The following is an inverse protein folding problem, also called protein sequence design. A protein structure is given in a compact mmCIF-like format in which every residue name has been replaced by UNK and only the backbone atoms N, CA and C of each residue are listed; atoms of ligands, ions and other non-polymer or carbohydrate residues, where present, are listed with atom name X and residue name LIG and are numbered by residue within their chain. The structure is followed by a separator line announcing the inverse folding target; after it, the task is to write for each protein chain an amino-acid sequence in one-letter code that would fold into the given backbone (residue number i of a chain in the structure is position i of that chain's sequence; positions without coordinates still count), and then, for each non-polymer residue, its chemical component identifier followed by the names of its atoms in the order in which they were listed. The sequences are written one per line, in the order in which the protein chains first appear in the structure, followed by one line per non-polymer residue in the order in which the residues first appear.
data_IF_513999487280
#
_entry.id   IF_513999487280
#
_cell.length_a   1.000
_cell.length_b   1.000
_cell.length_c   1.000
_cell.angle_alpha   90.00
_cell.angle_beta   90.00
_cell.angle_gamma   90.00
#
_symmetry.space_group_name_H-M   'P 1'
#
loop_
_entity.id
_entity.type
_entity.pdbx_description
1 polymer ?
#
# COMPACT_ATOMS: atom_id res chain seq x y z
N UNK A 1 -26.65 -35.02 7.19
CA UNK A 1 -26.21 -35.33 5.36
C UNK A 1 -25.21 -34.38 5.00
N UNK A 2 -24.17 -35.07 4.67
CA UNK A 2 -22.29 -34.43 4.47
C UNK A 2 -22.52 -33.64 3.31
N UNK A 3 -21.94 -32.65 3.38
CA UNK A 3 -21.70 -31.97 2.23
C UNK A 3 -20.81 -32.28 1.59
N UNK A 4 -20.57 -32.79 -0.22
CA UNK A 4 -19.48 -33.17 -0.57
C UNK A 4 -17.87 -32.39 -0.88
N UNK A 5 -16.95 -33.13 -0.79
CA UNK A 5 -15.63 -32.63 -0.65
C UNK A 5 -15.33 -31.45 -1.72
N UNK A 6 -16.05 -30.62 -1.97
CA UNK A 6 -16.01 -30.00 -3.13
C UNK A 6 -15.30 -28.59 -3.08
N UNK A 7 -14.65 -28.07 -1.60
CA UNK A 7 -14.82 -26.80 -1.55
C UNK A 7 -12.96 -26.25 -0.71
N UNK A 8 -12.36 -27.79 -1.42
CA UNK A 8 -10.71 -27.74 -1.25
C UNK A 8 -10.22 -26.26 -2.18
N UNK A 9 -10.43 -25.22 -2.94
CA UNK A 9 -10.53 -24.13 -3.18
C UNK A 9 -11.03 -23.44 -2.83
N UNK A 10 -11.71 -22.48 -1.46
CA UNK A 10 -12.00 -21.43 -0.86
C UNK A 10 -11.27 -20.25 -0.37
N UNK A 11 -10.58 -20.94 -0.02
CA UNK A 11 -9.34 -20.31 0.45
C UNK A 11 -8.20 -19.25 -0.60
N UNK A 12 -8.22 -20.20 -2.41
CA UNK A 12 -7.46 -19.18 -3.32
C UNK A 12 -8.31 -18.12 -3.96
N UNK A 13 -7.51 -16.94 -4.10
CA UNK A 13 -8.19 -16.18 -4.92
C UNK A 13 -8.38 -16.39 -6.37
N UNK A 14 -9.86 -16.39 -6.67
CA UNK A 14 -10.01 -16.44 -8.02
C UNK A 14 -9.37 -16.32 -9.05
N UNK A 15 -8.65 -16.93 -10.56
CA UNK A 15 -8.07 -16.55 -11.43
C UNK A 15 -8.63 -15.75 -11.81
N UNK A 16 -8.17 -14.10 -12.18
CA UNK A 16 -8.57 -13.11 -13.31
C UNK A 16 -7.98 -13.63 -14.61
N UNK A 17 -8.46 -14.21 -15.20
CA UNK A 17 -8.11 -13.74 -17.05
C UNK A 17 -7.48 -14.92 -17.47
N UNK A 18 -8.05 -16.22 -17.47
CA UNK A 18 -7.35 -17.56 -18.48
C UNK A 18 -8.23 -18.24 -19.65
N UNK A 19 -9.42 -17.93 -20.26
CA UNK A 19 -10.46 -18.51 -20.91
C UNK A 19 -9.67 -18.77 -21.81
N UNK A 20 -8.29 -18.34 -22.80
CA UNK A 20 -7.83 -18.74 -23.74
C UNK A 20 -6.75 -20.08 -23.42
N UNK A 21 -6.57 -20.51 -22.11
CA UNK A 21 -5.59 -21.64 -21.64
C UNK A 21 -6.64 -22.82 -21.45
N UNK A 22 -7.77 -22.38 -21.05
CA UNK A 22 -8.38 -23.56 -20.98
C UNK A 22 -9.03 -24.47 -21.66
N UNK A 23 -9.54 -23.52 -22.80
CA UNK A 23 -10.31 -23.37 -24.08
C UNK A 23 -9.04 -24.88 -25.21
N UNK A 24 -7.90 -24.33 -25.00
CA UNK A 24 -6.40 -25.03 -25.85
C UNK A 24 -6.54 -26.17 -24.67
N UNK A 25 -6.25 -26.45 -23.87
CA UNK A 25 -6.07 -27.55 -23.03
C UNK A 25 -7.07 -28.63 -23.50
N UNK A 26 -8.47 -28.04 -23.31
CA UNK A 26 -9.59 -29.14 -23.45
C UNK A 26 -9.40 -29.31 -25.02
N UNK A 27 -9.16 -28.78 -25.98
CA UNK A 27 -8.96 -29.41 -28.00
C UNK A 27 -8.17 -30.37 -28.23
N UNK A 28 -6.94 -30.20 -26.82
CA UNK A 28 -5.54 -30.85 -27.25
C UNK A 28 -6.26 -32.24 -26.08
N UNK A 29 -6.73 -32.37 -25.67
CA UNK A 29 -7.38 -33.77 -24.64
C UNK A 29 -8.30 -34.24 -25.58
N UNK A 30 -9.28 -33.39 -26.48
CA UNK A 30 -9.67 -34.56 -27.81
C UNK A 30 -9.19 -34.69 -28.58
N UNK A 31 -7.50 -34.46 -29.15
CA UNK A 31 -6.69 -35.30 -30.28
C UNK A 31 -6.12 -35.73 -29.73
N UNK A 32 -6.08 -36.42 -28.76
CA UNK A 32 -4.93 -36.74 -28.13
C UNK A 32 -5.87 -38.44 -27.54
N UNK A 33 -6.99 -38.47 -27.69
CA UNK A 33 -7.87 -40.16 -27.28
C UNK A 33 -7.61 -40.88 -25.89
N UNK A 34 -7.10 -40.10 -25.01
CA UNK A 34 -7.14 -40.74 -23.68
C UNK A 34 -8.05 -40.15 -22.59
N UNK A 35 -9.25 -41.60 -23.04
CA UNK A 35 -9.87 -41.85 -21.61
C UNK A 35 -9.15 -42.19 -20.78
N UNK A 36 -9.40 -41.51 -19.54
CA UNK A 36 -8.69 -42.13 -18.30
C UNK A 36 -10.09 -41.90 -17.66
N UNK A 37 -10.92 -42.96 -17.37
CA UNK A 37 -11.68 -43.43 -16.50
C UNK A 37 -12.09 -42.67 -14.97
N UNK A 38 -12.83 -41.69 -15.22
CA UNK A 38 -13.27 -41.63 -13.74
C UNK A 38 -14.86 -41.50 -14.20
N UNK A 39 -15.25 -42.01 -13.27
CA UNK A 39 -16.58 -42.19 -13.19
C UNK A 39 -17.79 -41.31 -12.47
N UNK A 40 -17.61 -39.82 -12.40
CA UNK A 40 -18.64 -38.90 -11.60
C UNK A 40 -18.62 -37.60 -12.16
N UNK A 41 -18.26 -37.27 -13.48
CA UNK A 41 -18.55 -35.69 -13.87
C UNK A 41 -19.55 -36.11 -15.14
N UNK A 42 -19.87 -37.07 -15.19
CA UNK A 42 -20.76 -36.92 -16.98
C UNK A 42 -22.65 -36.81 -16.50
N UNK A 43 -22.85 -36.26 -15.26
CA UNK A 43 -24.15 -36.08 -14.75
C UNK A 43 -24.05 -34.29 -14.09
N UNK A 44 -23.66 -33.11 -14.32
CA UNK A 44 -23.90 -32.02 -13.92
C UNK A 44 -24.37 -31.32 -14.06
N UNK A 45 -25.63 -30.88 -13.43
CA UNK A 45 -27.06 -30.46 -13.78
C UNK A 45 -27.05 -29.53 -14.86
N UNK A 46 -26.12 -28.68 -14.91
CA UNK A 46 -26.04 -27.35 -16.11
C UNK A 46 -25.55 -28.44 -17.33
N UNK A 47 -25.17 -29.04 -17.50
CA UNK A 47 -25.50 -29.67 -19.30
C UNK A 47 -26.61 -30.11 -20.06
N UNK A 48 -28.03 -30.18 -18.63
CA UNK A 48 -29.01 -30.87 -18.84
C UNK A 48 -29.44 -29.47 -20.02
N UNK A 49 -29.95 -30.18 -21.18
CA UNK A 49 -30.71 -29.10 -22.32
C UNK A 49 -31.53 -28.13 -22.17
N UNK A 50 -32.38 -28.51 -20.68
CA UNK A 50 -33.60 -27.23 -20.32
C UNK A 50 -32.28 -26.15 -19.60
N UNK A 51 -31.52 -26.27 -19.81
CA UNK A 51 -30.53 -25.05 -19.20
C UNK A 51 -29.30 -24.55 -19.81
N UNK A 52 -29.90 -25.47 -21.35
CA UNK A 52 -28.67 -24.60 -22.09
C UNK A 52 -28.82 -22.79 -22.73
N UNK A 53 -27.94 -22.06 -22.22
CA UNK A 53 -27.99 -20.70 -21.90
C UNK A 53 -27.63 -20.48 -23.33
N UNK A 54 -27.25 -21.40 -24.56
CA UNK A 54 -27.33 -21.37 -25.77
C UNK A 54 -28.40 -21.27 -26.42
N UNK A 55 -29.80 -21.94 -25.86
CA UNK A 55 -30.82 -22.19 -26.77
C UNK A 55 -31.65 -21.01 -26.31
N UNK A 56 -31.66 -21.02 -25.13
CA UNK A 56 -32.91 -20.31 -24.14
C UNK A 56 -31.95 -18.76 -23.89
N UNK A 57 -31.08 -18.29 -24.05
CA UNK A 57 -30.92 -16.81 -23.45
C UNK A 57 -30.58 -16.13 -25.24
N UNK A 58 -31.25 -14.66 -25.21
CA UNK A 58 -30.73 -13.76 -26.36
C UNK A 58 -29.61 -13.25 -26.27
N UNK A 59 -28.95 -12.98 -27.30
CA UNK A 59 -27.25 -12.85 -27.67
C UNK A 59 -26.69 -11.67 -26.74
N UNK A 60 -27.80 -11.26 -26.48
CA UNK A 60 -27.29 -9.74 -25.85
C UNK A 60 -27.53 -9.70 -24.40
N UNK A 61 -28.23 -10.56 -23.59
CA UNK A 61 -28.34 -10.85 -22.47
C UNK A 61 -27.22 -11.80 -22.34
N UNK A 62 -26.47 -12.93 -23.15
CA UNK A 62 -25.51 -14.14 -22.94
C UNK A 62 -24.39 -13.32 -22.73
N UNK A 63 -24.23 -12.30 -23.78
CA UNK A 63 -22.80 -11.09 -23.40
C UNK A 63 -23.02 -10.30 -22.00
N UNK A 64 -24.03 -9.75 -21.82
CA UNK A 64 -24.21 -8.98 -20.59
C UNK A 64 -23.62 -10.06 -19.12
N UNK A 65 -24.53 -11.35 -19.28
CA UNK A 65 -24.15 -12.28 -18.05
C UNK A 65 -22.70 -12.73 -18.24
N UNK A 66 -21.97 -12.66 -19.88
CA UNK A 66 -20.22 -13.55 -19.41
C UNK A 66 -19.46 -11.87 -18.61
N UNK A 67 -20.14 -11.01 -18.91
CA UNK A 67 -19.09 -9.59 -18.49
C UNK A 67 -19.61 -9.63 -17.21
N UNK A 68 -20.58 -10.22 -16.54
CA UNK A 68 -20.75 -9.58 -15.00
C UNK A 68 -21.06 -10.98 -13.85
N UNK A 69 -21.09 -12.67 -15.06
CA UNK A 69 -20.93 -13.27 -13.70
C UNK A 69 -19.88 -13.47 -13.05
N UNK A 70 -18.65 -13.24 -13.06
CA UNK A 70 -17.18 -13.31 -12.59
C UNK A 70 -18.43 -12.20 -10.99
N UNK A 71 -18.30 -11.30 -11.21
CA UNK A 71 -19.16 -10.73 -10.27
C UNK A 71 -19.94 -10.73 -9.67
N UNK A 72 -21.23 -11.37 -9.98
CA UNK A 72 -22.25 -12.56 -9.26
C UNK A 72 -21.91 -13.78 -8.37
N UNK A 73 -20.93 -14.47 -9.41
CA UNK A 73 -20.09 -15.48 -8.55
C UNK A 73 -19.21 -15.08 -6.83
N UNK A 74 -18.42 -13.96 -7.54
CA UNK A 74 -17.50 -13.30 -6.09
C UNK A 74 -18.78 -12.93 -5.23
N UNK A 75 -19.79 -12.35 -5.23
CA UNK A 75 -20.94 -12.07 -4.26
C UNK A 75 -21.46 -13.20 -3.76
N UNK A 76 -21.81 -14.38 -4.35
CA UNK A 76 -22.23 -15.50 -3.60
C UNK A 76 -21.35 -15.97 -3.00
N UNK A 77 -19.96 -16.13 -3.45
CA UNK A 77 -18.68 -16.77 -2.65
C UNK A 77 -18.55 -15.95 -1.19
N UNK A 78 -18.81 -14.73 -1.51
CA UNK A 78 -18.19 -13.74 -0.19
C UNK A 78 -19.45 -14.01 0.76
N UNK A 79 -21.03 -14.12 0.10
CA UNK A 79 -22.37 -14.39 1.08
C UNK A 79 -21.79 -15.43 1.85
N UNK A 80 -21.39 -16.57 1.13
CA UNK A 80 -21.24 -18.14 0.96
C UNK A 80 -20.06 -18.01 2.77
N UNK A 81 -18.96 -16.88 2.23
CA UNK A 81 -17.90 -17.34 3.06
C UNK A 81 -18.36 -15.85 4.51
N UNK A 82 -19.06 -15.20 4.47
CA UNK A 82 -19.79 -14.76 5.44
C UNK A 82 -20.86 -15.56 6.73
N UNK A 83 -21.38 -16.09 5.93
CA UNK A 83 -22.47 -17.29 6.29
C UNK A 83 -21.36 -18.22 7.10
N UNK A 84 -20.81 -18.98 6.81
CA UNK A 84 -19.97 -20.49 7.27
C UNK A 84 -18.94 -20.09 7.72
N UNK A 85 -17.99 -18.71 7.74
CA UNK A 85 -16.74 -18.96 7.85
C UNK A 85 -16.61 -17.72 9.01
N UNK A 86 -17.28 -16.41 8.85
CA UNK A 86 -17.49 -15.51 9.68
C UNK A 86 -19.14 -15.56 10.80
N UNK A 87 -19.68 -16.34 10.46
CA UNK A 87 -21.15 -16.27 11.25
C UNK A 87 -20.60 -17.64 12.01
N UNK A 88 -20.61 -18.80 10.82
CA UNK A 88 -20.09 -20.27 11.90
C UNK A 88 -21.46 -20.63 12.17
N UNK A 89 -21.43 -21.23 13.58
CA UNK A 89 -22.44 -21.67 14.30
C UNK A 89 -23.75 -20.81 14.53
N UNK A 90 -23.32 -19.29 14.61
CA UNK A 90 -24.32 -17.86 14.84
C UNK A 90 -25.33 -17.84 13.94
N UNK A 91 -25.06 -18.69 12.59
CA UNK A 91 -26.33 -18.48 11.87
C UNK A 91 -27.25 -19.42 12.26
N UNK A 92 -27.44 -20.10 13.25
CA UNK A 92 -28.86 -20.85 13.74
C UNK A 92 -29.76 -19.70 14.57
N UNK A 93 -28.49 -19.08 15.42
CA UNK A 93 -29.38 -18.20 16.18
C UNK A 93 -29.78 -17.03 15.33
N UNK A 94 -29.37 -16.31 14.73
CA UNK A 94 -29.59 -15.39 13.44
C UNK A 94 -31.00 -15.72 13.06
N UNK A 95 -31.09 -17.06 12.41
CA UNK A 95 -32.45 -17.10 12.02
C UNK A 95 -33.49 -17.61 13.14
N UNK A 96 -33.04 -17.47 13.79
CA UNK A 96 -33.86 -17.76 15.24
C UNK A 96 -34.25 -16.71 15.28
N UNK A 97 -33.86 -15.28 15.27
CA UNK A 97 -34.19 -14.32 15.58
C UNK A 97 -34.02 -13.97 17.01
N UNK A 98 -32.49 -14.39 17.44
CA UNK A 98 -31.64 -13.88 19.21
C UNK A 98 -31.05 -13.04 18.76
N UNK A 99 -31.54 -11.73 19.92
CA UNK A 99 -30.61 -10.85 19.68
C UNK A 99 -28.81 -10.97 19.97
N UNK A 100 -28.08 -10.40 19.19
CA UNK A 100 -26.74 -10.43 19.46
C UNK A 100 -26.49 -9.59 21.11
N UNK A 101 -27.28 -9.27 21.90
CA UNK A 101 -26.48 -8.91 23.26
C UNK A 101 -27.59 -9.84 24.25
N UNK A 102 -27.95 -11.27 24.03
CA UNK A 102 -28.52 -12.06 24.73
C UNK A 102 -27.24 -13.42 24.36
N UNK A 103 -26.24 -13.24 23.82
CA UNK A 103 -25.31 -14.07 23.89
C UNK A 103 -24.16 -14.21 25.06
N UNK A 104 -24.76 -14.69 26.32
CA UNK A 104 -23.85 -14.70 27.22
C UNK A 104 -23.53 -16.30 27.80
N UNK A 105 -23.95 -17.63 27.17
CA UNK A 105 -24.25 -18.39 27.86
C UNK A 105 -23.46 -19.46 26.83
N UNK A 106 -22.41 -19.28 26.15
CA UNK A 106 -22.10 -20.14 25.43
C UNK A 106 -20.37 -20.27 25.48
N UNK A 107 -19.97 -20.02 26.40
CA UNK A 107 -18.47 -20.36 26.79
C UNK A 107 -17.57 -20.99 27.48
N UNK A 108 -18.93 -21.52 28.31
CA UNK A 108 -17.72 -22.82 29.32
C UNK A 108 -18.53 -24.28 29.14
N UNK A 109 -17.53 -24.52 28.47
CA UNK A 109 -17.23 -25.90 28.53
C UNK A 109 -15.81 -26.08 26.65
N UNK A 110 -14.43 -25.07 27.83
CA UNK A 110 -13.73 -25.90 28.49
C UNK A 110 -12.78 -25.03 28.81
N UNK A 111 -12.30 -24.69 29.28
CA UNK A 111 -11.13 -24.11 30.58
C UNK A 111 -10.79 -24.63 31.76
N UNK A 112 -9.99 -25.58 32.13
CA UNK A 112 -9.20 -25.67 33.28
C UNK A 112 -7.83 -25.36 32.69
N UNK A 113 -7.26 -24.30 33.13
CA UNK A 113 -6.17 -23.94 33.92
C UNK A 113 -4.66 -24.08 32.82
N UNK A 114 -4.29 -22.74 32.24
CA UNK A 114 -2.90 -22.60 32.85
C UNK A 114 -2.45 -21.02 31.61
N UNK A 115 -1.83 -19.72 32.38
CA UNK A 115 -1.95 -18.85 31.40
C UNK A 115 -1.95 -17.56 32.27
N UNK A 116 -0.19 -17.80 32.87
CA UNK A 116 0.55 -16.77 33.17
C UNK A 116 0.67 -15.10 32.45
N UNK A 117 0.27 -13.98 33.21
CA UNK A 117 -0.03 -12.87 33.01
C UNK A 117 0.93 -11.98 31.50
N UNK A 118 0.40 -11.16 31.11
CA UNK A 118 0.60 -10.23 29.93
C UNK A 118 1.05 -8.66 30.67
N UNK A 119 2.04 -8.33 30.43
CA UNK A 119 2.31 -6.69 30.73
C UNK A 119 2.17 -6.09 29.66
N UNK A 120 1.10 -5.69 29.60
CA UNK A 120 0.68 -4.33 28.73
C UNK A 120 1.57 -3.54 27.28
N UNK A 121 0.82 -3.18 26.15
CA UNK A 121 1.12 -1.54 25.68
C UNK A 121 0.06 -1.37 25.32
N UNK A 122 -0.29 0.22 25.50
CA UNK A 122 -1.78 0.95 25.42
C UNK A 122 -2.10 1.19 23.64
N UNK A 123 -3.10 1.68 23.48
CA UNK A 123 -3.85 2.68 22.83
C UNK A 123 -3.29 3.05 21.55
N UNK A 124 -4.41 3.24 20.66
CA UNK A 124 -4.14 3.93 19.56
C UNK A 124 -4.80 5.24 19.41
N UNK A 125 -4.57 6.08 18.82
CA UNK A 125 -4.38 7.53 18.05
C UNK A 125 -3.68 7.48 16.91
N UNK A 126 -4.42 7.76 15.92
CA UNK A 126 -4.50 8.47 14.74
C UNK A 126 -3.33 7.81 13.32
N UNK A 127 -4.33 7.34 12.33
CA UNK A 127 -3.90 6.86 11.03
C UNK A 127 -4.66 8.11 10.25
N UNK A 128 -3.73 8.81 9.66
CA UNK A 128 -3.78 9.96 8.31
C UNK A 128 -4.56 8.68 7.24
N UNK A 129 -5.40 9.90 6.69
CA UNK A 129 -5.82 9.38 4.97
C UNK A 129 -4.57 9.32 3.92
N UNK A 130 -4.75 8.84 3.02
CA UNK A 130 -4.88 8.87 1.55
C UNK A 130 -4.62 7.51 0.72
N UNK A 131 -4.94 7.57 -0.78
CA UNK A 131 -5.79 8.71 -1.16
C UNK A 131 -6.83 7.88 -2.48
N UNK A 132 -7.55 8.67 -3.36
CA UNK A 132 -8.51 8.35 -4.71
C UNK A 132 -7.70 7.80 -5.66
N UNK A 133 -8.15 7.10 -6.38
CA UNK A 133 -8.05 7.17 -7.82
C UNK A 133 -9.08 6.78 -8.58
N UNK A 134 -8.96 7.38 -9.80
CA UNK A 134 -10.65 7.19 -10.51
C UNK A 134 -11.17 6.21 -11.46
N UNK A 135 -12.68 6.18 -11.79
CA UNK A 135 -12.75 5.44 -12.84
C UNK A 135 -13.59 6.30 -13.75
N UNK A 136 -13.93 6.21 -15.48
CA UNK A 136 -14.57 6.60 -15.94
C UNK A 136 -16.12 7.15 -16.64
N UNK A 137 -16.42 8.18 -16.39
CA UNK A 137 -18.05 7.96 -16.63
C UNK A 137 -18.52 7.85 -18.02
N UNK A 138 -19.92 6.66 -18.00
CA UNK A 138 -20.38 6.84 -19.02
C UNK A 138 -22.29 6.79 -18.57
N UNK A 139 -23.29 7.28 -19.24
CA UNK A 139 -24.02 8.15 -18.62
C UNK A 139 -25.54 7.44 -18.63
N UNK A 140 -26.22 7.81 -18.06
CA UNK A 140 -27.79 7.43 -18.06
C UNK A 140 -28.48 6.67 -16.69
N UNK A 141 -29.20 7.05 -16.03
CA UNK A 141 -30.61 7.58 -15.93
C UNK A 141 -30.89 7.66 -14.51
N UNK A 142 -31.77 8.81 -14.24
CA UNK A 142 -32.46 9.16 -13.22
C UNK A 142 -33.09 8.60 -11.84
N UNK A 143 -33.20 9.14 -11.11
CA UNK A 143 -33.74 9.09 -9.95
C UNK A 143 -33.72 9.93 -8.75
N UNK A 144 -34.96 10.96 -9.07
CA UNK A 144 -34.29 12.05 -8.37
C UNK A 144 -34.78 12.02 -7.08
N UNK A 145 -33.95 12.79 -5.54
CA UNK A 145 -33.88 13.18 -4.93
C UNK A 145 -33.90 14.50 -4.26
N UNK A 146 -34.93 15.04 -3.64
CA UNK A 146 -34.75 16.96 -3.45
C UNK A 146 -33.68 17.06 -2.50
N UNK A 147 -33.39 18.19 -2.80
CA UNK A 147 -32.22 18.84 -2.07
C UNK A 147 -33.13 19.67 -1.26
N UNK A 148 -33.10 18.81 0.68
CA UNK A 148 -33.68 19.47 1.38
C UNK A 148 -32.50 19.73 2.73
N UNK A 149 -32.59 21.08 3.29
CA UNK A 149 -31.55 21.81 3.96
C UNK A 149 -31.50 20.66 4.88
N UNK A 150 -30.01 20.26 4.86
CA UNK A 150 -29.40 19.20 5.55
C UNK A 150 -28.63 19.91 7.16
N UNK A 151 -29.03 20.00 8.01
CA UNK A 151 -28.59 20.53 9.12
C UNK A 151 -27.23 19.78 9.52
N UNK A 152 -26.29 21.15 9.45
CA UNK A 152 -24.27 20.81 9.39
C UNK A 152 -23.85 20.09 10.62
N UNK A 153 -24.96 19.78 11.57
CA UNK A 153 -24.70 18.96 13.32
C UNK A 153 -25.64 17.62 13.02
N UNK A 154 -26.52 17.22 12.32
CA UNK A 154 -26.96 15.96 12.23
C UNK A 154 -25.82 14.60 11.83
N UNK A 155 -26.10 14.11 12.50
CA UNK A 155 -25.26 12.65 12.14
C UNK A 155 -25.53 11.78 11.07
N UNK A 156 -24.99 11.90 10.27
CA UNK A 156 -25.32 11.43 8.77
C UNK A 156 -25.00 10.01 8.77
N UNK A 157 -26.07 8.95 8.45
CA UNK A 157 -26.24 7.73 8.16
C UNK A 157 -25.31 7.31 7.10
N UNK A 158 -24.22 6.55 6.57
CA UNK A 158 -23.69 6.09 6.01
C UNK A 158 -24.23 5.63 4.76
N UNK A 159 -23.06 6.02 3.68
CA UNK A 159 -24.23 6.15 2.47
C UNK A 159 -23.98 4.52 2.19
N UNK A 160 -25.09 4.18 1.18
CA UNK A 160 -24.14 2.48 0.99
C UNK A 160 -23.31 2.48 0.12
N UNK A 161 -22.35 2.99 -0.54
CA UNK A 161 -20.55 2.72 -0.78
C UNK A 161 -20.29 2.78 0.33
N UNK A 162 -20.85 4.16 1.31
CA UNK A 162 -19.64 3.62 2.98
C UNK A 162 -19.62 2.23 3.68
N UNK A 163 -20.97 1.96 3.35
CA UNK A 163 -21.37 0.70 4.34
C UNK A 163 -20.75 -0.51 3.27
N UNK A 164 -21.30 -0.46 1.97
CA UNK A 164 -19.95 -1.54 1.00
C UNK A 164 -18.94 -1.38 1.26
N UNK A 165 -18.37 -0.27 1.45
CA UNK A 165 -16.27 -0.26 1.62
C UNK A 165 -15.76 -0.82 2.76
N UNK A 166 -16.87 -0.42 4.15
CA UNK A 166 -16.09 -0.54 5.80
C UNK A 166 -16.63 -2.50 5.56
N UNK A 167 -17.42 -3.07 4.87
CA UNK A 167 -17.77 -4.28 5.10
C UNK A 167 -16.70 -4.96 4.11
N UNK A 168 -16.43 -4.44 3.32
CA UNK A 168 -15.17 -5.49 3.21
C UNK A 168 -13.93 -5.56 3.39
N UNK A 169 -13.33 -3.85 3.99
CA UNK A 169 -12.57 -3.81 4.72
C UNK A 169 -12.48 -4.50 5.92
N UNK A 170 -13.65 -5.07 6.94
CA UNK A 170 -13.81 -5.97 7.50
C UNK A 170 -13.90 -7.20 7.01
N UNK A 171 -14.37 -7.83 6.09
CA UNK A 171 -13.95 -9.31 5.79
C UNK A 171 -12.90 -9.53 5.35
N UNK A 172 -11.59 -8.70 4.96
CA UNK A 172 -10.41 -8.26 4.53
C UNK A 172 -9.33 -8.52 5.78
N UNK A 173 -9.71 -7.95 6.64
CA UNK A 173 -9.17 -8.17 7.94
C UNK A 173 -9.48 -9.20 8.88
N UNK A 174 -10.61 -9.66 9.17
CA UNK A 174 -10.82 -11.03 9.16
C UNK A 174 -10.28 -12.18 8.85
N UNK A 175 -10.01 -11.96 7.18
CA UNK A 175 -9.47 -13.13 6.36
C UNK A 175 -7.52 -12.80 6.59
N UNK A 176 -7.38 -11.45 6.98
CA UNK A 176 -5.98 -11.60 7.11
C UNK A 176 -5.59 -11.80 8.57
N UNK A 177 -6.00 -11.61 9.72
CA UNK A 177 -6.07 -12.27 11.05
C UNK A 177 -6.35 -13.88 11.03
N UNK A 178 -7.34 -14.10 10.27
CA UNK A 178 -7.56 -15.56 10.02
C UNK A 178 -6.42 -16.72 9.60
N UNK A 179 -5.55 -15.69 8.27
CA UNK A 179 -4.83 -16.50 8.15
C UNK A 179 -3.36 -16.13 8.62
N UNK A 180 -3.28 -15.19 9.69
CA UNK A 180 -2.06 -15.06 10.17
C UNK A 180 -1.83 -15.81 11.22
N UNK A 181 -3.08 -16.46 12.24
CA UNK A 181 -3.57 -17.31 13.26
C UNK A 181 -3.18 -18.82 12.55
N UNK A 182 -4.04 -18.74 11.29
CA UNK A 182 -3.44 -20.58 10.91
C UNK A 182 -1.92 -20.93 10.35
N UNK A 183 -1.17 -19.30 10.00
CA UNK A 183 0.26 -19.62 10.29
C UNK A 183 1.10 -19.83 11.42
N UNK A 184 0.50 -18.80 12.31
CA UNK A 184 1.16 -19.17 13.54
C UNK A 184 0.84 -20.73 14.19
N UNK A 185 -0.50 -21.04 14.02
CA UNK A 185 -0.91 -22.37 14.74
C UNK A 185 -0.20 -23.32 13.95
N UNK A 186 -0.05 -23.75 12.36
CA UNK A 186 1.26 -23.97 11.66
C UNK A 186 2.53 -23.81 12.13
N UNK A 187 2.97 -23.08 12.46
CA UNK A 187 4.12 -22.69 12.62
C UNK A 187 4.50 -23.25 14.34
N UNK A 188 3.70 -23.13 15.28
CA UNK A 188 2.85 -23.68 16.98
C UNK A 188 2.96 -25.17 16.95
N UNK A 189 2.66 -25.53 15.51
CA UNK A 189 2.33 -27.01 15.18
C UNK A 189 3.59 -27.41 14.22
N UNK A 190 4.12 -26.82 13.72
CA UNK A 190 5.32 -27.56 13.30
C UNK A 190 6.44 -27.37 14.49
N UNK A 191 6.83 -28.80 14.94
CA UNK A 191 7.81 -29.37 16.07
C UNK A 191 9.02 -28.13 15.59
N UNK A 192 8.66 -26.92 16.28
CA UNK A 192 9.77 -26.60 15.92
C UNK A 192 10.91 -27.02 17.42
N UNK A 193 11.47 -28.49 17.12
CA UNK A 193 12.63 -28.93 17.88
C UNK A 193 13.68 -27.79 17.42
N UNK A 194 14.45 -27.04 18.26
CA UNK A 194 15.61 -25.81 17.48
C UNK A 194 16.75 -26.85 16.87
N UNK A 195 17.11 -26.97 15.78
CA UNK A 195 17.96 -28.20 15.16
C UNK A 195 19.24 -28.22 15.91
N UNK A 196 19.40 -27.49 17.36
CA UNK A 196 20.23 -28.01 18.46
C UNK A 196 19.71 -28.70 19.50
N UNK A 197 18.27 -28.48 19.47
CA UNK A 197 17.79 -29.38 20.45
C UNK A 197 17.61 -30.50 20.21
N UNK A 198 16.99 -31.06 18.78
CA UNK A 198 16.70 -31.88 18.14
C UNK A 198 18.01 -32.63 17.58
N UNK A 199 19.63 -31.84 17.73
CA UNK A 199 20.22 -32.81 17.70
C UNK A 199 20.47 -33.17 19.11
N UNK A 200 20.85 -32.56 20.22
CA UNK A 200 20.68 -32.88 21.15
C UNK A 200 20.62 -34.22 22.06
N UNK A 201 18.77 -34.30 21.47
CA UNK A 201 17.78 -35.21 21.59
C UNK A 201 18.57 -36.42 21.08
N UNK A 202 18.62 -36.29 20.05
CA UNK A 202 19.02 -37.37 18.94
C UNK A 202 20.57 -37.83 19.62
N UNK A 203 21.32 -37.30 20.32
CA UNK A 203 22.50 -37.53 20.99
C UNK A 203 22.56 -37.85 22.35
N UNK A 204 20.69 -37.98 23.07
CA UNK A 204 20.71 -38.38 23.86
C UNK A 204 20.08 -39.92 24.10
N UNK A 205 19.65 -39.93 22.72
CA UNK A 205 18.87 -41.57 22.41
C UNK A 205 20.18 -42.54 21.73
N UNK A 206 21.36 -42.47 21.94
CA UNK A 206 22.75 -43.16 21.06
C UNK A 206 22.20 -44.34 22.18
N UNK A 207 21.21 -45.22 22.30
CA UNK A 207 21.07 -46.46 22.92
C UNK A 207 19.95 -47.32 22.26
N UNK A 208 19.41 -47.12 21.04
CA UNK A 208 18.93 -48.11 21.00
C UNK A 208 18.58 -47.67 18.98
N UNK A 209 19.27 -48.52 18.17
CA UNK A 209 18.86 -49.08 16.71
C UNK A 209 17.99 -48.21 15.93
N UNK A 210 18.59 -46.86 15.63
CA UNK A 210 17.53 -46.28 14.22
C UNK A 210 17.58 -47.39 13.76
N UNK A 211 16.31 -47.04 12.46
CA UNK A 211 16.24 -48.36 11.86
C UNK A 211 16.86 -46.89 10.36
N UNK A 212 17.74 -47.49 9.78
CA UNK A 212 18.31 -46.70 8.59
C UNK A 212 17.63 -45.82 7.70
N UNK A 213 16.14 -46.64 7.50
CA UNK A 213 15.59 -46.15 6.22
C UNK A 213 14.64 -45.37 6.80
N UNK A 214 14.64 -45.06 7.74
CA UNK A 214 13.82 -43.50 9.09
C UNK A 214 15.35 -42.25 9.08
N UNK A 215 16.27 -42.83 9.04
CA UNK A 215 17.46 -42.00 9.01
C UNK A 215 17.54 -41.33 7.73
N UNK A 216 17.37 -42.01 6.69
CA UNK A 216 17.67 -41.59 5.05
C UNK A 216 16.55 -40.87 4.43
N UNK A 217 15.36 -41.42 5.36
CA UNK A 217 14.09 -40.62 5.20
C UNK A 217 13.93 -39.34 5.98
N UNK A 218 14.68 -38.80 6.90
CA UNK A 218 15.13 -37.71 7.43
C UNK A 218 16.07 -36.88 6.74
N UNK A 219 17.23 -37.60 6.04
CA UNK A 219 18.00 -36.60 5.73
C UNK A 219 17.50 -36.38 4.31
N UNK A 220 16.89 -37.05 3.76
CA UNK A 220 16.04 -36.34 2.29
C UNK A 220 15.21 -35.75 2.68
N UNK A 221 14.60 -35.35 3.54
CA UNK A 221 13.47 -34.44 3.90
C UNK A 221 14.00 -33.49 4.42
N UNK A 222 15.78 -33.47 4.75
CA UNK A 222 16.38 -32.27 5.29
C UNK A 222 16.98 -31.36 3.95
N UNK A 223 17.30 -32.45 3.28
CA UNK A 223 18.11 -31.97 1.91
C UNK A 223 16.80 -31.59 0.58
N UNK A 224 15.61 -32.19 0.90
CA UNK A 224 14.47 -31.25 0.02
C UNK A 224 14.50 -29.95 0.26
N UNK A 225 13.97 -30.29 1.41
CA UNK A 225 13.68 -28.51 2.37
C UNK A 225 14.75 -27.62 2.26
N UNK A 226 15.76 -27.78 2.12
CA UNK A 226 16.86 -26.85 1.90
C UNK A 226 17.13 -26.89 0.56
N UNK A 227 17.02 -27.53 -0.43
CA UNK A 227 16.53 -27.52 -1.85
C UNK A 227 15.52 -26.32 -2.13
N UNK A 228 14.40 -26.74 -1.27
CA UNK A 228 13.30 -25.63 -1.62
C UNK A 228 13.29 -24.58 -0.68
N UNK A 229 13.83 -24.56 -0.11
CA UNK A 229 14.43 -22.49 0.08
C UNK A 229 15.61 -22.26 -0.48
N UNK A 230 16.46 -23.12 -1.20
CA UNK A 230 17.52 -22.36 -1.98
C UNK A 230 16.74 -21.94 -3.18
N UNK A 231 15.92 -22.65 -4.10
CA UNK A 231 14.99 -22.25 -5.09
C UNK A 231 14.08 -21.06 -4.64
N UNK A 232 13.81 -20.81 -3.41
CA UNK A 232 12.89 -20.04 -3.38
C UNK A 232 13.63 -18.74 -3.17
N UNK A 233 14.49 -18.77 -2.44
CA UNK A 233 15.53 -17.56 -1.97
C UNK A 233 16.24 -17.14 -3.39
N UNK A 234 16.63 -18.22 -4.35
CA UNK A 234 17.31 -17.99 -5.73
C UNK A 234 15.78 -17.10 -6.73
N UNK A 235 14.50 -17.39 -6.49
CA UNK A 235 13.85 -16.62 -7.18
C UNK A 235 13.34 -14.92 -6.61
N UNK A 236 13.32 -15.11 -5.34
CA UNK A 236 12.75 -13.85 -4.96
C UNK A 236 14.33 -12.95 -4.52
N UNK A 237 15.46 -12.88 -5.07
CA UNK A 237 16.89 -12.79 -5.29
C UNK A 237 16.79 -12.16 -7.09
N UNK A 238 16.37 -13.26 -7.86
CA UNK A 238 16.13 -12.64 -9.09
C UNK A 238 15.14 -11.60 -8.96
N UNK A 239 13.91 -11.93 -8.77
CA UNK A 239 12.53 -11.17 -8.45
C UNK A 239 12.93 -9.68 -7.89
N UNK A 240 14.06 -9.11 -6.73
CA UNK A 240 14.49 -8.20 -6.72
C UNK A 240 15.23 -7.47 -7.25
N UNK A 241 16.19 -8.14 -8.32
CA UNK A 241 17.05 -8.08 -9.26
C UNK A 241 16.50 -6.77 -10.15
N UNK A 242 15.20 -7.87 -10.40
CA UNK A 242 14.43 -7.35 -11.91
C UNK A 242 13.79 -6.11 -11.09
N UNK A 243 13.32 -5.89 -10.31
CA UNK A 243 12.74 -5.12 -9.10
C UNK A 243 13.46 -3.64 -9.34
N UNK A 244 14.36 -4.10 -9.03
CA UNK A 244 15.69 -2.76 -8.89
C UNK A 244 15.48 -1.87 -10.65
N UNK A 245 15.65 -3.10 -11.30
CA UNK A 245 15.99 -2.49 -12.41
C UNK A 245 14.72 -1.31 -13.23
N UNK A 246 13.61 -2.27 -13.48
CA UNK A 246 12.41 -1.49 -13.30
C UNK A 246 11.88 -1.10 -13.06
N UNK A 247 11.61 0.00 -13.21
CA UNK A 247 10.71 1.61 -12.97
C UNK A 247 9.13 1.36 -13.29
N UNK A 248 8.29 0.88 -12.46
CA UNK A 248 6.71 1.13 -12.70
C UNK A 248 6.31 2.48 -12.84
N UNK A 249 5.14 2.92 -13.43
CA UNK A 249 4.38 4.45 -13.59
C UNK A 249 4.72 4.80 -12.58
N UNK A 250 3.55 4.22 -11.50
CA UNK A 250 3.88 4.90 -10.04
C UNK A 250 5.03 5.52 -9.22
N UNK A 251 6.03 4.21 -9.56
CA UNK A 251 7.57 4.83 -9.08
C UNK A 251 7.96 5.89 -9.57
N UNK A 252 7.84 6.15 -11.51
CA UNK A 252 8.12 7.45 -11.91
C UNK A 252 7.56 8.54 -11.70
N UNK A 253 6.15 8.60 -11.29
CA UNK A 253 5.18 9.60 -10.89
C UNK A 253 5.91 9.95 -9.09
N UNK A 254 6.13 9.11 -8.16
CA UNK A 254 6.26 9.14 -7.12
C UNK A 254 7.40 10.05 -7.03
N UNK A 255 8.59 9.38 -7.31
CA UNK A 255 10.07 10.13 -8.05
C UNK A 255 9.80 11.70 -8.13
N UNK A 256 9.00 11.80 -9.33
CA UNK A 256 9.18 12.63 -9.69
C UNK A 256 8.18 14.27 -8.93
N UNK A 257 7.33 13.45 -8.58
CA UNK A 257 6.60 14.42 -7.25
C UNK A 257 7.33 14.25 -5.97
N UNK A 258 8.29 14.19 -5.63
CA UNK A 258 9.57 13.92 -4.36
C UNK A 258 10.33 15.11 -5.22
N UNK A 259 10.61 14.54 -5.93
CA UNK A 259 12.03 15.87 -6.77
C UNK A 259 11.75 17.20 -7.30
N UNK A 260 10.64 17.18 -7.69
CA UNK A 260 9.94 18.55 -7.58
C UNK A 260 9.86 19.17 -6.92
N UNK A 261 9.50 18.75 -5.65
CA UNK A 261 9.11 19.36 -4.71
C UNK A 261 10.51 19.61 -3.05
N UNK A 262 11.03 18.91 -3.34
CA UNK A 262 12.26 18.23 -2.19
C UNK A 262 13.73 18.37 -2.54
N UNK A 263 13.88 18.65 -3.88
CA UNK A 263 15.22 18.13 -4.76
C UNK A 263 15.82 16.86 -4.37
N UNK A 264 16.89 16.83 -4.68
CA UNK A 264 17.87 15.46 -3.91
C UNK A 264 19.27 15.89 -2.67
N UNK A 265 18.67 15.58 -1.77
CA UNK A 265 20.23 16.12 -1.17
C UNK A 265 21.72 15.77 -1.17
N UNK A 266 22.74 15.95 -1.64
CA UNK A 266 24.04 15.55 -2.15
C UNK A 266 25.03 16.47 -0.86
N UNK A 267 25.81 14.83 -0.82
CA UNK A 267 27.18 15.04 0.55
C UNK A 267 28.17 15.39 -0.55
N UNK A 268 28.70 16.77 -0.43
CA UNK A 268 29.83 17.26 -0.81
C UNK A 268 31.28 16.52 -0.60
N UNK A 269 31.05 16.17 0.92
CA UNK A 269 32.25 15.48 1.81
C UNK A 269 32.15 14.14 1.42
N UNK A 270 31.51 12.96 1.03
CA UNK A 270 30.94 12.31 0.40
C UNK A 270 31.34 11.96 -0.98
N UNK A 271 30.87 13.10 -1.87
CA UNK A 271 30.45 13.19 -3.48
C UNK A 271 29.99 12.14 -3.78
N UNK A 272 28.46 12.27 -2.86
CA UNK A 272 27.25 11.15 -3.09
C UNK A 272 26.09 11.54 -2.69
N UNK A 273 24.97 11.58 -3.37
CA UNK A 273 23.34 11.31 -3.30
C UNK A 273 22.97 10.94 -2.03
N UNK A 274 22.52 11.71 -0.90
CA UNK A 274 21.95 10.90 -0.31
C UNK A 274 20.36 10.66 0.06
N UNK A 275 20.12 9.67 -0.25
CA UNK A 275 19.03 8.77 -0.98
C UNK A 275 17.36 8.37 0.68
N UNK A 276 18.50 8.58 1.76
CA UNK A 276 17.55 7.80 2.92
C UNK A 276 16.21 8.47 2.94
N UNK A 277 16.36 9.62 3.56
CA UNK A 277 15.24 10.81 3.35
C UNK A 277 14.31 10.75 2.41
N UNK A 278 14.81 10.87 0.94
CA UNK A 278 14.30 11.04 -0.47
C UNK A 278 13.08 9.73 -0.04
N UNK A 279 13.73 8.08 0.32
CA UNK A 279 13.27 7.48 -0.54
C UNK A 279 11.94 7.13 1.01
N UNK A 280 12.23 7.47 2.00
CA UNK A 280 10.83 7.76 2.69
C UNK A 280 9.68 8.75 2.19
N UNK A 281 10.11 9.90 1.89
CA UNK A 281 9.05 10.87 1.20
C UNK A 281 8.31 10.26 -0.12
N UNK A 282 8.78 9.53 -0.78
CA UNK A 282 8.62 9.08 -2.24
C UNK A 282 8.55 7.45 -2.45
N UNK A 283 8.20 6.99 -1.33
CA UNK A 283 7.65 5.11 -1.00
C UNK A 283 8.69 4.43 -1.45
N UNK A 284 10.08 4.73 -2.31
CA UNK A 284 10.89 4.16 -2.76
C UNK A 284 12.02 2.70 -1.91
N UNK A 285 11.48 2.54 -0.58
CA UNK A 285 12.19 2.27 0.38
C UNK A 285 13.15 0.76 0.21
N UNK A 286 12.19 0.68 -1.52
CA UNK A 286 13.11 -0.99 -1.54
C UNK A 286 14.14 -0.30 -3.06
N UNK A 287 14.28 0.59 -3.34
CA UNK A 287 15.70 1.33 -4.75
C UNK A 287 16.42 1.25 -3.58
N UNK A 288 17.50 0.52 -4.13
CA UNK A 288 19.06 1.16 -4.34
C UNK A 288 19.66 2.23 -4.54
N UNK A 289 20.70 2.40 -3.42
CA UNK A 289 20.97 4.05 -3.91
C UNK A 289 21.87 4.74 -4.95
N UNK A 290 22.05 3.24 -5.58
CA UNK A 290 22.88 3.28 -7.06
C UNK A 290 22.09 3.57 -8.20
N UNK A 291 20.55 2.63 -7.86
CA UNK A 291 19.49 2.62 -8.96
C UNK A 291 18.78 3.84 -9.13
N UNK A 292 19.26 4.87 -7.55
CA UNK A 292 18.24 5.68 -7.62
C UNK A 292 19.00 7.47 -8.44
N UNK A 293 20.53 7.08 -8.03
CA UNK A 293 20.97 8.11 -8.55
C UNK A 293 21.15 7.89 -10.06
N UNK A 294 20.87 6.74 -10.80
CA UNK A 294 21.10 6.52 -12.01
C UNK A 294 19.79 6.97 -12.96
N UNK A 295 18.66 6.45 -12.16
CA UNK A 295 17.82 7.27 -12.25
C UNK A 295 17.37 8.53 -12.50
N UNK A 296 18.21 9.36 -11.14
CA UNK A 296 17.92 10.63 -11.20
C UNK A 296 18.69 11.42 -12.03
N UNK A 297 19.94 10.47 -12.79
CA UNK A 297 21.11 11.41 -13.52
C UNK A 297 20.27 11.11 -14.63
N UNK A 298 19.35 10.23 -15.22
CA UNK A 298 18.77 10.32 -16.48
C UNK A 298 17.60 11.26 -16.39
N UNK A 299 16.71 11.56 -15.33
CA UNK A 299 16.28 12.44 -15.11
C UNK A 299 16.64 13.88 -15.50
N UNK A 300 17.31 14.08 -14.99
CA UNK A 300 18.19 15.21 -15.06
C UNK A 300 18.34 15.48 -16.64
N UNK A 301 18.99 13.99 -17.33
CA UNK A 301 19.40 14.53 -18.89
C UNK A 301 18.22 14.87 -19.89
N UNK A 302 17.01 14.35 -19.15
CA UNK A 302 15.45 14.12 -20.14
C UNK A 302 15.56 15.51 -19.90
N UNK A 303 15.18 16.20 -18.38
CA UNK A 303 14.77 17.43 -18.43
C UNK A 303 15.62 18.20 -19.40
N UNK A 304 16.67 18.43 -19.10
CA UNK A 304 18.03 18.99 -19.97
C UNK A 304 17.74 19.15 -21.70
N UNK A 305 16.95 17.56 -21.97
CA UNK A 305 17.02 17.32 -23.30
C UNK A 305 15.96 18.05 -24.07
N UNK A 306 14.43 18.31 -23.09
CA UNK A 306 13.50 18.66 -23.61
C UNK A 306 13.80 20.31 -23.41
N UNK A 307 14.13 20.52 -22.63
CA UNK A 307 14.85 22.37 -22.49
C UNK A 307 15.55 22.62 -23.29
N UNK A 308 16.25 21.79 -24.33
CA UNK A 308 17.54 22.17 -25.40
C UNK A 308 18.22 22.60 -24.67
N UNK A 309 19.08 22.16 -23.58
CA UNK A 309 20.18 22.83 -22.45
C UNK A 309 21.06 21.59 -23.18
N UNK A 310 22.22 21.98 -23.15
CA UNK A 310 23.74 21.27 -23.65
C UNK A 310 23.99 20.18 -22.53
N UNK A 311 23.58 18.81 -22.63
CA UNK A 311 24.44 18.06 -21.99
C UNK A 311 25.51 18.12 -21.67
N UNK A 312 26.09 17.64 -20.39
CA UNK A 312 27.71 16.85 -20.27
C UNK A 312 28.07 15.66 -21.10
N UNK A 313 28.99 14.71 -21.62
CA UNK A 313 29.42 13.83 -21.86
C UNK A 313 28.79 12.97 -21.06
N UNK A 314 29.05 12.92 -19.31
CA UNK A 314 28.44 12.05 -18.26
C UNK A 314 26.89 12.10 -18.39
N UNK A 315 26.24 13.23 -18.90
CA UNK A 315 24.46 12.88 -19.60
C UNK A 315 23.85 12.40 -20.55
N UNK A 316 25.29 12.59 -21.65
CA UNK A 316 24.70 12.07 -23.05
C UNK A 316 24.79 10.23 -22.87
N UNK A 317 25.41 9.72 -22.04
CA UNK A 317 25.76 8.08 -21.86
C UNK A 317 24.85 7.52 -20.93
N UNK A 318 23.73 7.93 -21.23
CA UNK A 318 22.34 7.95 -20.00
C UNK A 318 21.89 6.81 -20.66
N UNK A 319 21.65 4.86 -20.44
CA UNK A 319 20.95 4.62 -21.14
C UNK A 319 19.54 4.44 -20.48
N UNK A 320 19.03 4.48 -19.84
CA UNK A 320 18.21 4.45 -18.89
C UNK A 320 16.79 5.26 -19.60
N UNK A 321 15.59 4.97 -20.11
CA UNK A 321 14.40 5.41 -20.69
C UNK A 321 13.89 6.02 -19.55
N UNK A 322 13.43 7.75 -19.27
CA UNK A 322 12.90 8.02 -18.74
C UNK A 322 11.43 8.76 -19.63
N UNK A 323 9.91 8.77 -19.24
CA UNK A 323 9.11 9.51 -20.28
C UNK A 323 9.35 10.65 -20.26
N UNK A 324 9.38 11.35 -21.26
CA UNK A 324 9.99 13.00 -21.35
C UNK A 324 8.29 13.76 -20.66
N UNK A 325 8.72 14.51 -20.09
CA UNK A 325 7.51 15.75 -19.20
C UNK A 325 8.01 16.39 -20.99
N UNK A 326 6.40 17.65 -20.65
CA UNK A 326 6.44 18.79 -20.68
C UNK A 326 7.52 19.95 -20.99
N UNK A 327 7.79 20.55 -21.65
CA UNK A 327 8.47 21.72 -21.65
C UNK A 327 8.90 22.40 -20.57
N UNK A 328 8.08 23.21 -20.37
CA UNK A 328 8.04 24.05 -19.13
C UNK A 328 7.68 22.91 -17.87
N UNK A 329 7.64 22.09 -17.75
CA UNK A 329 7.08 21.42 -16.49
C UNK A 329 8.88 20.84 -16.50
N UNK A 330 9.53 20.50 -17.53
CA UNK A 330 11.17 20.35 -16.83
C UNK A 330 11.90 21.09 -17.09
N UNK A 331 11.76 22.48 -17.33
CA UNK A 331 12.37 23.55 -16.88
C UNK A 331 12.08 24.09 -15.42
N UNK A 332 11.14 23.94 -14.78
CA UNK A 332 10.52 24.74 -13.66
C UNK A 332 10.85 23.48 -12.84
N UNK A 333 11.12 22.59 -13.34
CA UNK A 333 11.77 21.47 -12.51
C UNK A 333 12.92 21.54 -12.25
N UNK A 334 13.79 21.86 -13.37
CA UNK A 334 15.16 21.72 -13.26
C UNK A 334 15.51 23.12 -12.62
N UNK A 335 15.03 24.55 -12.31
CA UNK A 335 15.23 25.74 -12.12
C UNK A 335 15.03 25.36 -10.59
N UNK A 336 13.84 24.65 -9.97
CA UNK A 336 13.53 24.22 -8.56
C UNK A 336 15.00 23.21 -7.70
N UNK A 337 15.44 22.46 -8.55
CA UNK A 337 16.74 21.31 -8.16
C UNK A 337 17.56 21.84 -8.24
N UNK A 338 18.13 22.99 -9.38
CA UNK A 338 19.14 23.63 -8.77
C UNK A 338 18.90 24.62 -8.05
N UNK A 339 18.04 25.71 -7.32
CA UNK A 339 17.59 26.23 -6.20
C UNK A 339 18.03 25.65 -4.98
N UNK A 340 17.02 24.50 -4.95
CA UNK A 340 17.71 23.52 -3.87
C UNK A 340 18.89 23.07 -3.22
N UNK A 341 19.24 22.75 -4.30
CA UNK A 341 20.96 22.10 -4.04
C UNK A 341 21.79 23.55 -3.88
N UNK A 342 21.53 24.78 -4.60
CA UNK A 342 22.32 25.79 -4.22
C UNK A 342 22.15 26.51 -2.89
N UNK A 343 20.69 26.36 -2.45
CA UNK A 343 20.59 26.67 -1.00
C UNK A 343 21.26 25.85 0.14
N UNK A 344 21.21 24.60 0.06
CA UNK A 344 21.57 23.50 0.67
C UNK A 344 23.26 23.17 0.38
N UNK A 345 23.78 23.56 -0.92
CA UNK A 345 25.34 23.51 -0.53
C UNK A 345 26.28 24.26 -1.02
N UNK A 346 26.04 25.59 -1.08
CA UNK A 346 26.51 26.78 -1.14
C UNK A 346 25.90 27.87 -0.17
N UNK A 347 24.86 28.30 -0.20
CA UNK A 347 24.20 29.50 0.74
C UNK A 347 23.97 29.10 1.96
N UNK A 348 23.23 28.06 2.45
CA UNK A 348 23.60 27.59 3.77
C UNK A 348 25.04 27.50 4.58
N UNK A 349 25.68 26.61 4.15
CA UNK A 349 27.44 26.53 4.77
C UNK A 349 28.14 27.92 4.61
N UNK A 350 27.92 28.97 3.64
CA UNK A 350 28.64 30.13 3.31
C UNK A 350 29.44 30.95 4.47
N UNK A 351 30.64 30.73 4.93
CA UNK A 351 31.20 31.48 6.13
C UNK A 351 30.68 32.55 6.13
N UNK A 352 30.42 33.58 5.39
CA UNK A 352 29.84 35.22 5.45
C UNK A 352 27.93 35.05 5.77
N UNK A 353 27.37 33.45 5.43
CA UNK A 353 25.93 33.92 5.10
C UNK A 353 25.17 34.97 6.34
N UNK A 354 25.64 34.92 7.67
CA UNK A 354 25.01 35.80 8.96
C UNK A 354 25.34 37.29 8.49
N UNK A 355 26.17 37.59 7.74
CA UNK A 355 27.02 38.81 7.46
C UNK A 355 26.02 39.53 6.49
N UNK A 356 25.87 38.84 5.77
CA UNK A 356 25.17 39.26 4.15
C UNK A 356 23.71 39.53 4.51
N UNK A 357 23.21 38.21 5.04
CA UNK A 357 21.64 38.67 5.70
C UNK A 357 21.41 40.02 6.52
N UNK A 358 22.34 40.55 7.12
CA UNK A 358 22.25 41.55 8.09
C UNK A 358 22.27 42.63 6.98
N UNK A 359 22.24 42.63 5.57
CA UNK A 359 21.95 43.65 4.59
C UNK A 359 20.86 43.74 3.47
N UNK A 360 19.80 42.74 4.37
CA UNK A 360 18.59 42.54 3.91
C UNK A 360 17.82 43.66 3.91
N UNK A 361 16.78 44.27 2.68
CA UNK A 361 16.26 45.53 3.29
C UNK A 361 14.77 44.90 3.63
N UNK A 362 13.66 45.79 3.83
CA UNK A 362 12.34 45.50 3.98
C UNK A 362 11.91 45.54 2.39
N UNK A 363 10.99 44.28 2.04
CA UNK A 363 10.22 44.67 1.37
C UNK A 363 9.03 45.03 1.29
N UNK A 364 8.03 45.30 0.02
CA UNK A 364 6.58 45.32 0.24
C UNK A 364 6.13 44.16 -0.10
N UNK A 365 6.75 43.00 -0.58
CA UNK A 365 6.07 41.97 -0.66
C UNK A 365 6.15 40.82 0.43
N UNK A 366 6.40 41.56 1.67
CA UNK A 366 6.26 40.72 3.12
C UNK A 366 5.65 41.65 4.25
N UNK A 367 5.04 41.03 5.10
CA UNK A 367 3.68 41.85 5.71
C UNK A 367 5.10 42.14 6.82
N UNK A 368 4.71 43.42 7.29
CA UNK A 368 4.94 44.41 8.41
C UNK A 368 5.59 43.61 9.49
N UNK A 369 5.14 42.51 9.78
CA UNK A 369 5.86 41.31 10.93
C UNK A 369 7.79 40.98 10.28
N UNK A 370 7.57 40.75 9.05
CA UNK A 370 9.34 40.35 8.95
C UNK A 370 10.09 40.91 9.17
N UNK A 371 10.70 40.53 9.96
CA UNK A 371 12.18 40.87 10.33
C UNK A 371 13.51 40.44 9.11
N UNK A 372 14.04 41.54 8.46
CA UNK A 372 14.35 41.36 7.23
C UNK A 372 16.41 40.62 7.76
N UNK A 373 16.78 39.85 7.61
CA UNK A 373 17.66 38.56 7.64
C UNK A 373 17.58 37.70 8.88
N UNK A 374 16.75 37.83 9.50
CA UNK A 374 16.47 36.73 10.90
C UNK A 374 15.07 36.24 9.68
N UNK A 375 13.91 36.48 9.40
CA UNK A 375 13.18 35.86 8.84
C UNK A 375 13.69 35.11 7.55
N UNK A 376 14.25 35.74 6.57
CA UNK A 376 14.95 35.42 5.88
C UNK A 376 16.29 33.80 5.92
N UNK A 377 16.76 34.10 7.13
CA UNK A 377 17.32 32.66 7.21
C UNK A 377 16.60 31.54 7.14
N UNK A 378 15.48 31.98 8.37
CA UNK A 378 14.35 30.83 8.71
C UNK A 378 13.81 30.25 7.32
N UNK A 379 13.29 31.24 6.62
CA UNK A 379 12.35 30.99 5.18
C UNK A 379 14.08 30.07 4.30
N UNK A 380 15.03 29.98 4.10
CA UNK A 380 16.11 29.83 3.62
C UNK A 380 16.26 28.17 4.39
N UNK A 381 16.81 28.23 6.16
CA UNK A 381 16.82 26.83 6.56
C UNK A 381 15.15 25.85 6.26
N UNK A 382 13.97 26.80 6.46
CA UNK A 382 12.55 25.87 6.21
C UNK A 382 12.73 25.58 4.38
N UNK A 383 13.04 25.68 3.66
CA UNK A 383 12.80 25.92 1.99
C UNK A 383 13.87 24.89 2.19
N UNK A 384 15.41 24.42 2.63
CA UNK A 384 16.28 23.55 2.62
C UNK A 384 15.82 22.15 3.33
N UNK A 385 14.97 22.31 4.62
CA UNK A 385 14.02 21.03 5.28
C UNK A 385 13.13 20.71 4.54
N UNK A 386 11.90 21.64 3.83
CA UNK A 386 10.93 21.17 3.85
C UNK A 386 10.55 21.12 2.33
N UNK A 387 11.67 21.64 1.78
CA UNK A 387 11.25 22.02 -0.02
C UNK A 387 10.35 23.11 -0.61
N UNK A 388 9.53 23.25 -1.39
CA UNK A 388 8.67 24.38 -1.41
C UNK A 388 7.25 24.02 -2.17
N UNK A 389 6.94 22.86 -1.60
CA UNK A 389 5.33 22.34 -1.53
C UNK A 389 4.91 22.67 -0.17
N UNK A 390 3.58 22.86 0.00
CA UNK A 390 3.26 22.89 1.78
C UNK A 390 3.46 24.08 2.31
N UNK A 391 3.93 24.85 2.30
CA UNK A 391 5.28 25.77 2.77
C UNK A 391 4.24 26.38 4.19
N UNK A 392 3.11 26.40 3.58
CA UNK A 392 2.24 26.83 4.99
C UNK A 392 2.16 25.94 6.02
N UNK A 393 2.49 24.29 5.60
CA UNK A 393 2.05 23.41 6.58
C UNK A 393 3.23 23.10 7.06
N UNK A 394 4.53 22.77 6.27
CA UNK A 394 5.46 22.29 6.79
C UNK A 394 6.53 23.29 7.58
N UNK A 395 6.87 24.56 6.89
CA UNK A 395 7.62 25.58 6.74
C UNK A 395 6.61 26.46 8.17
N UNK A 396 5.48 26.94 8.19
CA UNK A 396 5.43 27.74 9.13
C UNK A 396 5.01 26.74 10.86
N UNK A 397 4.67 25.71 10.26
CA UNK A 397 4.50 24.35 11.78
C UNK A 397 6.15 24.24 12.20
N UNK A 398 7.13 24.55 11.70
CA UNK A 398 8.75 23.75 12.14
C UNK A 398 8.56 23.93 13.40
N UNK A 399 8.76 23.64 14.78
CA UNK A 399 9.13 24.47 16.10
C UNK A 399 10.51 24.72 16.07
N UNK A 400 11.71 24.75 15.03
CA UNK A 400 13.14 24.92 15.16
C UNK A 400 12.65 26.69 14.18
N UNK A 401 11.73 27.01 13.90
CA UNK A 401 11.50 28.02 13.02
C UNK A 401 10.84 29.42 13.61
N UNK A 402 10.95 30.51 13.70
CA UNK A 402 10.36 31.38 14.25
C UNK A 402 8.96 31.75 13.87
N UNK A 403 8.81 31.17 12.76
CA UNK A 403 7.44 31.39 12.28
C UNK A 403 6.42 30.86 13.18
N UNK A 404 6.30 29.86 13.63
CA UNK A 404 5.45 29.09 14.19
C UNK A 404 4.71 30.08 15.82
N UNK A 405 5.87 30.81 16.20
CA UNK A 405 5.64 31.87 17.56
C UNK A 405 4.59 33.07 16.63
N UNK A 406 5.65 33.53 15.67
CA UNK A 406 4.51 34.74 15.22
C UNK A 406 2.95 34.67 14.99
N UNK A 407 2.79 33.38 14.05
CA UNK A 407 1.58 33.16 13.62
C UNK A 407 0.47 32.68 15.02
N UNK A 408 0.92 32.17 16.11
CA UNK A 408 0.43 32.43 17.27
C UNK A 408 -0.07 33.13 17.91
N UNK A 409 1.14 34.46 18.06
CA UNK A 409 0.68 35.62 18.65
C UNK A 409 0.10 36.82 17.35
N UNK A 410 0.05 36.65 16.47
CA UNK A 410 -1.01 37.18 15.54
C UNK A 410 -2.04 36.58 15.17
N UNK A 411 -2.79 35.11 15.13
CA UNK A 411 -4.02 35.11 15.63
C UNK A 411 -4.14 35.38 17.26
N UNK A 412 -3.38 35.86 18.00
CA UNK A 412 -4.02 36.17 19.56
C UNK A 412 -4.47 37.13 19.31
N UNK A 413 -3.67 38.11 18.65
CA UNK A 413 -4.36 39.82 18.31
C UNK A 413 -5.72 39.52 17.82
N UNK A 414 -5.43 39.35 16.41
CA UNK A 414 -6.67 39.28 16.12
C UNK A 414 -7.94 39.28 16.59
N UNK A 415 -7.95 37.91 17.65
CA UNK A 415 -8.61 37.83 18.60
C UNK A 415 -9.40 39.18 19.75
N UNK A 416 -7.70 39.82 20.11
CA UNK A 416 -7.94 40.89 21.20
C UNK A 416 -8.62 41.94 20.72
N UNK A 417 -8.54 42.40 19.23
CA UNK A 417 -8.99 43.64 18.33
C UNK A 417 -10.29 42.93 18.15
N UNK A 418 -11.23 42.46 17.75
CA UNK A 418 -12.25 41.62 17.35
C UNK A 418 -13.42 41.89 18.59
N UNK A 419 -12.77 41.75 19.82
CA UNK A 419 -13.48 41.98 21.03
C UNK A 419 -13.09 43.13 21.64
N UNK A 420 -12.77 44.27 21.25
CA UNK A 420 -12.06 45.57 21.35
C UNK A 420 -13.15 46.94 20.21
N UNK A 421 -13.57 45.77 19.20
CA UNK A 421 -14.24 46.86 18.40
C UNK A 421 -15.86 46.93 18.76
N UNK A 422 -16.46 46.00 19.22
CA UNK A 422 -17.98 45.87 19.64
C UNK A 422 -18.59 47.09 20.87
N UNK A 423 -16.96 47.34 21.69
CA UNK A 423 -17.38 48.44 22.74
C UNK A 423 -17.29 50.14 22.76
N UNK A 424 -17.27 50.34 20.81
CA UNK A 424 -17.10 51.55 20.39
C UNK A 424 -18.55 51.74 19.17
N UNK A 425 -19.89 51.40 19.98
CA UNK A 425 -20.65 52.14 19.08
C UNK A 425 -21.99 51.80 19.72
N UNK A 426 -21.65 53.20 21.01
CA UNK A 426 -22.81 53.75 21.52
C UNK A 426 -22.82 55.34 22.00
#
# INVERSE_FOLDING_TARGET
SAVPRNHLGLHSPVPRGGRRKMKLKMKEARLLGQTSSEPTEMDHWSRHDKYDGDIFLESNYRKHLARHANKVLLRVRMLYYIKHEILGDLVHHISDGQNASEEKELGKLSDDEDGSETTAAPGPDDLPSEPATPNPSVPGEEGGQTASDEDPNKPQWPSMQDLNSRLRRVITSYQRNFKKEELKLAQKAKPMEPHAAAVEAINQQLGTNWDWHQLAMYLWKVERTEKYERIVRERERQRMEVNQKKWSRREEQDFYKTVSTYGVDFDRQKNRFEWTKFRTMSRLEKKFDDTMTEYYKAFVAMCKRVCCMKLTEEEECTELYVEPLPEDKARRTLERINLLSKIREEILPHPQLDERLRLCQVSADVPDWWVPGKHDKDLLVGVAKHGLGKTDFFILNDPELSFREIIRKNMISVKSEGSSNTLKLE
#
